data_IF_674704377683
#
_entry.id   IF_674704377683
#
_cell.length_a   1.000
_cell.length_b   1.000
_cell.length_c   1.000
_cell.angle_alpha   90.00
_cell.angle_beta   90.00
_cell.angle_gamma   90.00
#
_symmetry.space_group_name_H-M   'P 1'
#
loop_
_entity.id
_entity.type
_entity.pdbx_description
1 polymer ?
#
# COMPACT_ATOMS: atom_id res chain seq x y z
N UNK A 1 -25.14 -60.66 -10.40
CA UNK A 1 -25.86 -59.41 -10.81
C UNK A 1 -26.82 -58.93 -9.25
N UNK A 2 -26.46 -57.44 -9.21
CA UNK A 2 -26.82 -56.32 -8.65
C UNK A 2 -26.80 -55.15 -8.76
N UNK A 3 -28.06 -54.46 -8.88
CA UNK A 3 -27.63 -53.52 -10.56
C UNK A 3 -27.00 -52.09 -9.59
N UNK A 4 -26.64 -51.54 -10.59
CA UNK A 4 -25.77 -49.81 -10.59
C UNK A 4 -27.16 -48.98 -9.23
N UNK A 5 -26.00 -48.21 -8.09
CA UNK A 5 -26.42 -47.35 -7.26
C UNK A 5 -26.29 -45.82 -7.86
N UNK A 6 -26.86 -45.19 -8.64
CA UNK A 6 -26.36 -44.33 -9.50
C UNK A 6 -27.09 -42.97 -9.13
N UNK A 7 -26.86 -42.49 -8.04
CA UNK A 7 -27.28 -40.75 -7.47
C UNK A 7 -26.22 -40.22 -6.80
N UNK A 8 -25.31 -39.96 -7.43
CA UNK A 8 -24.46 -38.70 -7.10
C UNK A 8 -25.07 -37.42 -7.11
N UNK A 9 -25.70 -36.78 -6.37
CA UNK A 9 -26.56 -35.83 -6.69
C UNK A 9 -26.05 -34.32 -7.21
N UNK A 10 -26.84 -33.35 -8.18
CA UNK A 10 -27.04 -32.71 -8.88
C UNK A 10 -25.89 -31.35 -8.40
N UNK A 11 -26.61 -31.55 -6.92
CA UNK A 11 -25.63 -30.42 -5.91
C UNK A 11 -24.07 -30.92 -5.80
N UNK A 12 -23.87 -32.45 -5.41
CA UNK A 12 -22.45 -32.75 -5.80
C UNK A 12 -21.59 -32.21 -6.81
N UNK A 13 -22.11 -32.20 -7.74
CA UNK A 13 -21.70 -31.79 -8.73
C UNK A 13 -21.50 -29.83 -9.32
N UNK A 14 -22.35 -29.58 -8.66
CA UNK A 14 -22.31 -27.68 -9.04
C UNK A 14 -21.27 -27.40 -7.78
N UNK A 15 -21.07 -28.21 -6.58
CA UNK A 15 -20.42 -27.52 -5.90
C UNK A 15 -18.97 -28.26 -6.33
N UNK A 16 -18.73 -29.52 -6.76
CA UNK A 16 -17.52 -29.54 -7.97
C UNK A 16 -17.08 -28.75 -8.86
N UNK A 17 -17.82 -27.74 -9.59
CA UNK A 17 -17.91 -27.03 -10.43
C UNK A 17 -17.20 -25.70 -10.06
N UNK A 18 -17.52 -25.49 -9.08
CA UNK A 18 -17.48 -24.16 -8.09
C UNK A 18 -16.22 -24.25 -7.18
N UNK A 19 -15.65 -25.26 -7.15
CA UNK A 19 -14.29 -25.46 -6.14
C UNK A 19 -13.05 -25.39 -7.45
N UNK A 20 -13.76 -25.47 -8.53
CA UNK A 20 -12.43 -25.59 -9.52
C UNK A 20 -11.87 -26.60 -9.69
N UNK A 21 -12.60 -28.02 -9.19
CA UNK A 21 -11.60 -29.17 -9.37
C UNK A 21 -12.46 -29.80 -10.11
N UNK A 22 -13.36 -29.57 -11.44
CA UNK A 22 -14.05 -30.19 -12.63
C UNK A 22 -12.85 -30.77 -13.54
N UNK A 23 -12.50 -31.21 -13.30
CA UNK A 23 -11.19 -32.14 -14.13
C UNK A 23 -11.81 -33.45 -14.62
N UNK A 24 -13.21 -33.67 -14.82
CA UNK A 24 -14.37 -35.02 -15.66
C UNK A 24 -14.45 -34.66 -17.10
N UNK A 25 -13.79 -33.29 -17.50
CA UNK A 25 -13.97 -33.26 -18.73
C UNK A 25 -12.52 -33.42 -19.68
N UNK A 26 -11.60 -33.88 -19.03
CA UNK A 26 -10.30 -33.82 -19.70
C UNK A 26 -9.51 -34.98 -18.88
N UNK A 27 -9.81 -36.02 -19.09
CA UNK A 27 -9.06 -37.08 -18.94
C UNK A 27 -8.32 -37.77 -20.29
N UNK A 28 -6.76 -37.25 -19.95
CA UNK A 28 -5.45 -37.66 -20.85
C UNK A 28 -5.88 -38.54 -21.08
N UNK A 29 -6.38 -39.27 -22.67
CA UNK A 29 -6.71 -40.32 -23.55
C UNK A 29 -8.37 -40.85 -23.68
N UNK A 30 -9.37 -40.20 -22.99
CA UNK A 30 -10.77 -40.40 -23.49
C UNK A 30 -11.43 -39.25 -24.22
N UNK A 31 -10.87 -39.30 -25.40
CA UNK A 31 -11.76 -39.06 -25.92
C UNK A 31 -12.68 -37.89 -26.66
N UNK A 32 -12.60 -36.63 -25.66
CA UNK A 32 -13.40 -35.50 -26.31
C UNK A 32 -12.57 -34.07 -26.47
N UNK A 33 -11.44 -34.06 -26.51
CA UNK A 33 -10.83 -32.68 -27.31
C UNK A 33 -9.45 -33.12 -28.03
N UNK A 34 -9.62 -32.83 -28.83
CA UNK A 34 -8.45 -32.79 -30.08
C UNK A 34 -7.27 -32.22 -29.33
N UNK A 35 -6.14 -32.96 -29.60
CA UNK A 35 -4.34 -33.03 -29.33
C UNK A 35 -4.19 -31.86 -29.15
N UNK A 36 -4.70 -31.01 -30.10
CA UNK A 36 -4.68 -29.34 -29.91
C UNK A 36 -5.01 -28.45 -29.16
N UNK A 37 -6.31 -28.85 -28.96
CA UNK A 37 -7.01 -28.23 -27.59
C UNK A 37 -6.53 -28.59 -26.07
N UNK A 38 -5.76 -29.56 -25.80
CA UNK A 38 -5.53 -29.51 -24.56
C UNK A 38 -4.00 -29.04 -24.64
N UNK A 39 -3.37 -28.69 -25.32
CA UNK A 39 -2.30 -27.99 -24.90
C UNK A 39 -3.00 -26.19 -24.84
N UNK A 40 -3.59 -25.94 -25.13
CA UNK A 40 -4.50 -24.43 -25.01
C UNK A 40 -4.97 -24.66 -23.50
N UNK A 41 -5.52 -25.23 -23.26
CA UNK A 41 -6.22 -25.70 -22.09
C UNK A 41 -5.21 -25.46 -20.77
N UNK A 42 -4.23 -26.67 -21.44
CA UNK A 42 -2.90 -26.42 -19.91
C UNK A 42 -2.29 -25.46 -19.86
N UNK A 43 -2.30 -24.31 -21.42
CA UNK A 43 -1.47 -23.10 -20.98
C UNK A 43 -2.90 -22.00 -20.35
N UNK A 44 -3.85 -21.98 -20.86
CA UNK A 44 -5.04 -21.76 -19.87
C UNK A 44 -5.06 -21.67 -18.59
N UNK A 45 -5.16 -22.85 -18.10
CA UNK A 45 -4.52 -23.12 -16.66
C UNK A 45 -3.13 -22.82 -15.86
N UNK A 46 -2.03 -22.73 -16.63
CA UNK A 46 -0.88 -22.16 -16.04
C UNK A 46 -1.39 -20.98 -16.31
N UNK A 47 -1.92 -19.89 -16.80
CA UNK A 47 -2.32 -18.69 -17.18
C UNK A 47 -2.85 -18.45 -15.64
N UNK A 48 -4.36 -18.78 -15.08
CA UNK A 48 -4.99 -18.83 -14.44
C UNK A 48 -3.95 -18.62 -13.06
N UNK A 49 -3.18 -19.68 -13.00
CA UNK A 49 -3.01 -20.20 -11.97
C UNK A 49 -1.17 -18.96 -11.71
N UNK A 50 -0.87 -18.21 -12.76
CA UNK A 50 0.05 -17.09 -12.96
C UNK A 50 -0.81 -15.97 -12.14
N UNK A 51 -1.87 -15.93 -13.09
CA UNK A 51 -2.77 -14.63 -12.75
C UNK A 51 -3.13 -14.59 -11.27
N UNK A 52 -3.96 -15.74 -10.86
CA UNK A 52 -3.97 -16.13 -8.81
C UNK A 52 -2.81 -16.06 -8.19
N UNK A 53 -1.49 -15.72 -8.94
CA UNK A 53 -0.24 -15.66 -7.99
C UNK A 53 0.32 -14.30 -8.46
N UNK A 54 -0.38 -13.84 -9.25
CA UNK A 54 -0.31 -12.38 -9.38
C UNK A 54 -1.56 -11.28 -8.58
N UNK A 55 -2.48 -12.04 -7.56
CA UNK A 55 -2.98 -10.93 -7.44
C UNK A 55 -2.58 -10.55 -6.02
N UNK A 56 -2.44 -9.06 -5.98
CA UNK A 56 -1.80 -8.09 -5.21
C UNK A 56 -1.89 -8.31 -3.68
N UNK A 57 -3.05 -9.21 -3.14
CA UNK A 57 -3.49 -9.59 -1.95
C UNK A 57 -2.80 -10.30 -1.29
N UNK A 58 -2.61 -11.88 -2.82
CA UNK A 58 -1.90 -13.30 -1.68
C UNK A 58 -0.96 -13.15 -1.60
N UNK A 59 -0.34 -12.28 -0.91
CA UNK A 59 1.08 -12.83 -0.98
C UNK A 59 2.12 -11.48 0.11
N UNK A 60 1.42 -10.29 0.04
CA UNK A 60 1.85 -9.38 1.19
C UNK A 60 1.55 -9.75 2.50
N UNK A 61 2.81 -9.67 3.49
CA UNK A 61 2.46 -9.83 4.33
C UNK A 61 1.57 -8.52 5.39
N UNK A 62 0.26 -9.37 6.04
CA UNK A 62 -0.88 -8.25 6.37
C UNK A 62 -0.16 -7.29 7.42
N UNK A 63 1.14 -7.97 8.11
CA UNK A 63 1.49 -6.99 8.82
C UNK A 63 2.32 -5.84 8.39
N UNK A 64 3.01 -5.75 6.44
CA UNK A 64 3.61 -4.55 5.57
C UNK A 64 2.70 -3.43 5.63
N UNK A 65 0.95 -3.68 5.90
CA UNK A 65 0.29 -2.76 5.25
C UNK A 65 0.41 -1.40 6.74
N UNK A 66 0.15 -1.64 7.32
CA UNK A 66 0.08 -0.88 8.82
C UNK A 66 1.33 0.08 8.86
N UNK A 67 2.32 -0.78 8.46
CA UNK A 67 3.80 -0.49 8.70
C UNK A 67 4.33 0.79 7.35
N UNK A 68 3.28 0.21 6.35
CA UNK A 68 4.07 1.68 5.39
C UNK A 68 3.24 2.43 5.55
N UNK A 69 2.21 2.31 6.09
CA UNK A 69 1.10 3.57 6.45
C UNK A 69 2.12 4.41 7.86
N UNK A 70 2.20 3.85 8.61
CA UNK A 70 2.87 4.91 9.34
C UNK A 70 4.07 5.35 9.17
N UNK A 71 5.18 4.45 7.80
CA UNK A 71 6.04 5.14 7.35
C UNK A 71 6.13 6.53 6.63
N UNK A 72 4.66 6.37 6.17
CA UNK A 72 4.48 7.59 5.18
C UNK A 72 3.89 8.64 6.31
N UNK A 73 3.27 8.45 7.38
CA UNK A 73 3.35 9.65 8.28
C UNK A 73 4.96 10.57 8.86
N UNK A 74 6.07 9.14 9.08
CA UNK A 74 6.97 9.27 9.70
C UNK A 74 7.76 10.30 8.27
N UNK A 75 7.51 9.99 7.36
CA UNK A 75 8.41 10.74 6.11
C UNK A 75 8.03 11.55 5.86
N UNK A 76 6.47 12.54 6.09
CA UNK A 76 6.25 13.73 7.08
C UNK A 76 7.20 14.20 8.15
N UNK A 77 7.01 13.78 9.02
CA UNK A 77 7.55 13.93 10.35
C UNK A 77 9.45 14.63 10.11
N UNK A 78 10.01 13.05 9.57
CA UNK A 78 11.56 13.48 9.71
C UNK A 78 11.57 14.74 8.00
N UNK A 79 11.08 14.74 6.99
CA UNK A 79 11.00 15.52 6.38
C UNK A 79 10.73 17.32 7.14
N UNK A 80 9.64 17.66 7.78
CA UNK A 80 9.66 18.49 8.49
C UNK A 80 11.07 18.82 9.34
N UNK A 81 11.24 18.02 10.32
CA UNK A 81 12.37 17.96 11.45
C UNK A 81 13.44 18.66 10.35
N UNK A 82 14.24 17.25 9.07
CA UNK A 82 15.06 18.03 8.72
C UNK A 82 15.23 19.53 7.82
N UNK A 83 13.63 19.98 7.39
CA UNK A 83 13.61 21.32 7.31
C UNK A 83 14.16 22.07 8.30
N UNK A 84 13.24 22.33 9.73
CA UNK A 84 13.75 23.00 10.56
C UNK A 84 15.02 22.98 11.31
N UNK A 85 16.17 22.28 10.99
CA UNK A 85 17.28 22.05 11.62
C UNK A 85 18.28 22.32 10.37
N UNK A 86 17.79 21.43 9.72
CA UNK A 86 19.34 21.92 8.57
C UNK A 86 19.05 22.81 6.79
N UNK A 87 17.60 23.09 6.33
CA UNK A 87 17.21 23.18 5.35
C UNK A 87 16.48 24.32 5.36
N UNK A 88 17.25 25.34 6.42
CA UNK A 88 16.83 26.72 6.50
C UNK A 88 17.60 27.38 5.67
N UNK A 89 17.25 29.16 5.36
CA UNK A 89 18.50 29.80 5.10
C UNK A 89 19.45 30.03 5.81
N UNK A 90 19.30 30.45 7.22
CA UNK A 90 20.28 30.73 8.36
C UNK A 90 20.95 28.96 9.12
N UNK A 91 19.97 27.91 8.04
CA UNK A 91 20.74 26.70 8.66
C UNK A 91 22.04 26.13 8.33
N UNK A 92 22.81 25.12 8.87
CA UNK A 92 24.11 24.95 8.94
C UNK A 92 24.49 24.43 7.08
N UNK A 93 23.33 23.95 6.34
CA UNK A 93 23.53 23.55 4.92
C UNK A 93 23.20 25.18 4.04
N UNK A 94 22.23 26.19 4.35
CA UNK A 94 22.07 27.41 3.71
C UNK A 94 21.48 26.84 2.53
N UNK A 95 20.75 25.85 2.84
CA UNK A 95 20.24 25.75 1.56
C UNK A 95 18.47 25.42 2.04
N UNK A 96 17.68 26.71 1.21
CA UNK A 96 16.26 26.96 1.70
C UNK A 96 15.57 26.56 0.84
N UNK A 97 14.75 24.99 0.78
CA UNK A 97 13.55 24.28 -0.28
C UNK A 97 12.76 25.71 -0.87
N UNK A 98 12.33 26.15 0.17
CA UNK A 98 11.21 27.32 -0.25
C UNK A 98 11.59 28.38 -1.24
N UNK A 99 12.86 28.55 -0.92
CA UNK A 99 13.70 29.97 -2.15
C UNK A 99 13.70 28.75 -3.64
N UNK A 100 14.27 27.39 -3.07
CA UNK A 100 14.45 27.05 -4.33
C UNK A 100 13.38 26.36 -5.67
N UNK A 101 12.06 25.99 -4.66
CA UNK A 101 11.31 25.40 -5.35
C UNK A 101 9.57 26.08 -5.37
N UNK A 102 9.84 27.16 -4.19
CA UNK A 102 8.77 27.95 -4.32
C UNK A 102 7.79 27.22 -3.12
N UNK A 103 7.40 28.60 -2.18
CA UNK A 103 6.41 28.25 -1.30
C UNK A 103 5.64 26.91 -0.98
N UNK A 104 4.81 26.73 -1.88
CA UNK A 104 3.77 25.39 -2.43
C UNK A 104 5.07 24.34 -2.55
N UNK A 105 5.54 24.24 -3.56
CA UNK A 105 6.48 22.90 -3.41
C UNK A 105 7.89 22.62 -2.17
N UNK A 106 8.51 23.70 -2.24
CA UNK A 106 9.86 24.00 -1.06
C UNK A 106 9.49 23.27 0.11
N UNK A 107 7.92 23.59 1.01
CA UNK A 107 7.66 23.69 2.38
C UNK A 107 7.64 21.85 2.48
N UNK A 108 6.69 21.03 1.52
CA UNK A 108 7.47 19.67 1.34
C UNK A 108 8.23 18.66 0.93
N UNK A 109 9.32 19.43 -0.01
CA UNK A 109 10.27 19.24 -0.58
C UNK A 109 11.17 17.65 0.32
N UNK A 110 11.44 18.36 1.79
CA UNK A 110 12.21 17.66 2.13
C UNK A 110 11.25 15.87 2.66
N UNK A 111 10.26 16.12 3.24
CA UNK A 111 8.96 15.13 3.38
C UNK A 111 8.90 14.37 1.56
N UNK A 112 8.81 14.44 0.65
CA UNK A 112 8.66 14.42 -0.22
C UNK A 112 10.09 13.43 -0.93
N UNK A 113 11.34 13.86 -0.84
CA UNK A 113 12.24 13.31 -0.53
C UNK A 113 12.70 11.98 0.35
N UNK A 114 12.30 11.95 1.60
CA UNK A 114 12.48 11.11 2.36
C UNK A 114 10.96 9.54 2.31
N UNK A 115 9.93 10.48 1.69
CA UNK A 115 8.35 9.70 1.31
C UNK A 115 9.42 8.89 0.18
N UNK A 116 10.45 9.41 -1.20
CA UNK A 116 10.59 8.50 -2.13
C UNK A 116 11.89 7.34 -1.93
N UNK A 117 12.47 7.84 -0.85
CA UNK A 117 13.51 7.08 -0.17
C UNK A 117 13.13 5.89 0.62
N UNK A 118 12.32 6.50 0.96
CA UNK A 118 11.85 5.36 1.66
C UNK A 118 10.61 3.95 1.20
N UNK A 119 10.37 4.51 -0.29
CA UNK A 119 9.11 3.71 -1.46
C UNK A 119 10.42 2.59 -2.16
N UNK A 120 11.95 3.45 -2.08
CA UNK A 120 12.83 3.26 -3.20
C UNK A 120 13.69 1.89 -2.20
N UNK A 121 13.85 2.44 -0.88
CA UNK A 121 15.10 1.53 -0.20
C UNK A 121 13.81 0.29 0.33
N UNK A 122 12.77 0.94 0.67
CA UNK A 122 11.76 -0.88 1.08
C UNK A 122 11.43 -1.56 -0.08
N UNK A 123 11.47 -0.99 -1.44
CA UNK A 123 10.76 -2.07 -2.48
C UNK A 123 9.70 -1.57 -1.98
N UNK A 124 8.63 -0.81 -1.83
CA UNK A 124 7.06 -0.48 -1.32
C UNK A 124 6.44 -0.51 -3.22
N UNK A 125 5.88 -1.51 -3.35
CA UNK A 125 4.58 -1.99 -4.17
C UNK A 125 3.44 -2.25 -4.14
N UNK A 126 2.41 -2.39 -5.19
CA UNK A 126 0.88 -2.18 -4.68
C UNK A 126 0.06 -1.47 -4.08
N UNK A 127 -0.38 -2.32 -3.03
CA UNK A 127 -0.95 -2.04 -1.77
C UNK A 127 -0.07 -1.11 -0.76
N UNK A 128 1.05 -1.91 -0.81
CA UNK A 128 2.42 -1.14 0.55
C UNK A 128 2.49 0.24 -0.27
N UNK A 129 2.49 0.72 -1.36
CA UNK A 129 2.39 1.93 -2.34
C UNK A 129 1.59 2.93 -1.39
N UNK A 130 0.47 2.44 -1.63
CA UNK A 130 -0.86 3.56 -1.39
C UNK A 130 -0.94 3.38 0.19
N UNK A 131 -0.49 2.69 0.72
CA UNK A 131 -0.91 3.16 1.96
C UNK A 131 -0.06 3.95 2.63
N UNK A 132 1.72 3.72 2.05
CA UNK A 132 2.51 4.81 2.22
C UNK A 132 1.91 6.29 1.77
N UNK A 133 1.44 6.05 0.91
CA UNK A 133 0.67 7.21 0.08
C UNK A 133 -0.55 8.03 1.46
N UNK A 134 -1.38 7.11 1.53
CA UNK A 134 -2.02 7.34 2.29
C UNK A 134 -1.89 8.21 3.58
N UNK A 135 -0.51 7.44 4.30
CA UNK A 135 -0.51 7.71 5.62
C UNK A 135 0.66 9.05 5.40
N UNK A 136 1.00 9.42 4.56
CA UNK A 136 1.87 10.46 3.77
C UNK A 136 1.08 11.48 3.63
N UNK A 137 -0.05 11.54 3.61
CA UNK A 137 -1.15 12.56 2.77
C UNK A 137 -2.13 12.68 4.33
N UNK A 138 -2.05 12.10 4.93
CA UNK A 138 -2.54 12.16 6.48
C UNK A 138 -2.11 12.76 6.96
N UNK A 139 -0.48 12.79 7.20
CA UNK A 139 0.45 13.63 7.91
C UNK A 139 0.23 14.93 7.31
N UNK A 140 0.20 14.89 6.44
CA UNK A 140 0.10 16.65 5.56
C UNK A 140 -1.34 17.10 6.05
N UNK A 141 -1.99 16.77 5.64
CA UNK A 141 -3.48 16.81 5.95
C UNK A 141 -3.77 17.78 7.48
N UNK A 142 -3.40 16.52 8.19
CA UNK A 142 -3.97 16.50 9.68
C UNK A 142 -2.56 16.47 10.64
N UNK A 143 -1.68 17.03 10.38
CA UNK A 143 -0.71 16.92 11.58
C UNK A 143 -0.85 18.35 12.29
N UNK A 144 -1.55 19.44 12.31
CA UNK A 144 -2.39 20.23 13.31
C UNK A 144 -3.16 19.86 14.61
N UNK A 145 -4.16 18.75 13.77
CA UNK A 145 -4.97 17.92 14.98
C UNK A 145 -4.41 16.98 15.47
N UNK A 146 -2.88 16.31 15.15
CA UNK A 146 -2.14 15.15 15.54
C UNK A 146 -1.22 16.01 16.55
N UNK A 147 -0.73 16.73 16.48
CA UNK A 147 -0.43 18.04 17.37
C UNK A 147 -0.98 18.29 18.88
N UNK A 148 -2.35 18.79 18.53
CA UNK A 148 -3.38 19.51 19.11
C UNK A 148 -3.73 18.19 20.36
N UNK A 149 -4.05 17.03 19.65
CA UNK A 149 -4.34 15.83 20.59
C UNK A 149 -3.43 15.56 21.51
N UNK A 150 -2.12 15.02 21.23
CA UNK A 150 -0.73 15.40 21.70
C UNK A 150 0.37 15.65 21.65
N UNK A 151 0.13 16.55 22.17
CA UNK A 151 1.31 17.85 21.89
C UNK A 151 2.86 17.47 22.54
N UNK A 152 3.06 17.05 23.50
CA UNK A 152 4.12 16.83 24.54
C UNK A 152 4.86 15.58 23.92
N UNK A 153 4.43 14.68 22.77
CA UNK A 153 5.82 13.86 22.49
C UNK A 153 6.83 14.87 21.16
N UNK A 154 5.62 15.74 20.31
CA UNK A 154 6.44 17.06 19.59
C UNK A 154 6.88 18.48 19.92
N UNK A 155 6.69 18.85 21.32
CA UNK A 155 7.68 19.14 21.84
C UNK A 155 8.80 19.02 22.41
N UNK A 156 9.36 18.39 22.38
CA UNK A 156 10.45 17.74 22.84
C UNK A 156 11.53 17.77 21.27
N UNK A 157 10.93 17.32 20.56
CA UNK A 157 11.57 17.65 18.79
C UNK A 157 11.86 18.73 18.01
N UNK A 158 10.71 19.37 18.24
CA UNK A 158 10.48 20.54 17.68
C UNK A 158 10.22 21.60 17.83
N UNK A 159 10.88 22.97 17.33
CA UNK A 159 10.99 24.17 17.77
C UNK A 159 9.67 24.59 18.34
N UNK A 160 9.65 25.62 19.20
CA UNK A 160 8.59 26.56 20.05
C UNK A 160 7.98 27.16 19.17
N UNK A 161 8.55 27.73 18.00
CA UNK A 161 7.59 28.28 17.04
C UNK A 161 7.15 27.31 16.16
N UNK A 162 7.38 26.79 15.27
CA UNK A 162 6.40 25.24 14.93
C UNK A 162 5.74 25.13 15.73
N UNK A 163 5.61 24.63 17.19
CA UNK A 163 4.86 24.35 17.85
C UNK A 163 3.44 25.04 17.98
N UNK A 164 3.86 26.32 18.35
CA UNK A 164 3.04 27.08 17.85
C UNK A 164 1.94 27.55 17.12
N UNK A 165 2.72 27.40 15.72
CA UNK A 165 1.99 27.42 14.66
C UNK A 165 1.08 26.04 14.69
N UNK A 166 1.38 24.93 14.88
CA UNK A 166 0.47 23.55 15.09
C UNK A 166 -0.55 23.88 15.36
N UNK A 167 -0.24 24.10 16.80
CA UNK A 167 -1.84 24.59 17.76
C UNK A 167 -2.64 25.62 17.56
N UNK A 168 -2.00 26.94 16.45
CA UNK A 168 -3.34 28.12 16.31
C UNK A 168 -3.49 27.60 14.96
N UNK A 169 -3.17 26.45 14.08
CA UNK A 169 -3.73 26.44 12.92
C UNK A 169 -5.12 26.00 12.88
N UNK A 170 -6.29 25.82 12.21
CA UNK A 170 -7.14 25.98 11.96
C UNK A 170 -7.20 24.62 12.04
N UNK A 171 -8.42 23.95 13.01
CA UNK A 171 -8.46 22.37 12.31
C UNK A 171 -9.51 22.24 11.50
N UNK A 172 -9.10 21.25 10.55
CA UNK A 172 -9.97 20.61 9.45
C UNK A 172 -11.89 20.16 9.97
N UNK A 173 -11.86 20.42 11.53
CA UNK A 173 -13.03 19.90 11.82
C UNK A 173 -13.76 21.10 12.44
N UNK A 174 -13.05 22.41 12.70
CA UNK A 174 -13.90 23.20 13.23
C UNK A 174 -14.12 23.48 14.42
N UNK A 175 -13.60 22.40 15.65
CA UNK A 175 -13.69 23.08 16.99
C UNK A 175 -13.00 24.29 17.47
#
# INVERSE_FOLDING_TARGET
MTMASQHDSFHSRLDRINRGKTSAWTIPGEGIAKPGQEHRIAALNVQRRAVARKSPLGRAPLIMLPLALILGVAAVLLGEWLTLTYLTADGPLGLDPVEMFGPEFGRYAAAALVAALACIGLHLGGARFWAHLAGFGFAVLYMPEIVQFAPDPFAEVFPRGWMSAMLSAPNAFGL
#
